data_IF_467274515845
#
_entry.id   IF_467274515845
#
_cell.length_a   1.000
_cell.length_b   1.000
_cell.length_c   1.000
_cell.angle_alpha   90.00
_cell.angle_beta   90.00
_cell.angle_gamma   90.00
#
_symmetry.space_group_name_H-M   'P 1'
#
loop_
_entity.id
_entity.type
_entity.pdbx_description
1 polymer ?
#
# COMPACT_ATOMS: atom_id res chain seq x y z
N UNK A 1 -16.95 -7.07 15.43
CA UNK A 1 -17.09 -8.04 14.23
C UNK A 1 -17.33 -7.26 12.77
N UNK A 2 -16.30 -6.21 12.35
CA UNK A 2 -17.18 -5.92 10.99
C UNK A 2 -17.16 -6.62 10.09
N UNK A 3 -18.72 -6.86 9.40
CA UNK A 3 -18.11 -7.76 8.35
C UNK A 3 -17.49 -7.21 6.70
N UNK A 4 -17.30 -7.87 6.28
CA UNK A 4 -16.21 -8.02 5.06
C UNK A 4 -17.38 -7.71 3.99
N UNK A 5 -16.35 -6.22 3.23
CA UNK A 5 -17.32 -5.32 2.15
C UNK A 5 -16.89 -6.72 1.47
N UNK A 6 -17.83 -6.95 0.98
CA UNK A 6 -18.56 -7.98 -0.59
C UNK A 6 -18.74 -7.82 -1.36
N UNK A 7 -18.54 -6.63 -1.77
CA UNK A 7 -18.82 -6.29 -3.06
C UNK A 7 -18.06 -5.07 -3.42
N UNK A 8 -16.42 -4.62 -3.06
CA UNK A 8 -15.36 -4.13 -3.47
C UNK A 8 -13.81 -5.05 -3.95
N UNK A 9 -14.03 -4.96 -5.27
CA UNK A 9 -12.79 -6.25 -5.70
C UNK A 9 -11.38 -5.07 -5.45
N UNK A 10 -10.75 -6.14 -4.28
CA UNK A 10 -9.87 -5.56 -3.74
C UNK A 10 -8.50 -5.52 -4.74
N UNK A 11 -8.07 -4.38 -5.54
CA UNK A 11 -7.45 -4.22 -6.63
C UNK A 11 -6.02 -3.83 -6.01
N UNK A 12 -4.80 -3.69 -6.11
CA UNK A 12 -3.76 -3.58 -6.35
C UNK A 12 -3.94 -2.33 -6.93
N UNK A 13 -3.10 -1.01 -7.40
CA UNK A 13 -3.24 -0.71 -8.27
C UNK A 13 -1.72 0.49 -7.84
N UNK A 14 -0.72 0.31 -9.09
CA UNK A 14 0.49 0.69 -8.83
C UNK A 14 0.39 1.49 -10.14
N UNK A 15 1.20 3.09 -10.04
CA UNK A 15 1.37 3.47 -11.36
C UNK A 15 2.97 2.76 -12.24
N UNK A 16 2.60 2.88 -13.27
CA UNK A 16 3.62 2.58 -14.08
C UNK A 16 5.36 2.75 -13.81
N UNK A 17 4.89 4.36 -13.24
CA UNK A 17 6.58 5.57 -12.90
C UNK A 17 6.74 4.54 -11.50
N UNK A 18 6.22 3.96 -10.67
CA UNK A 18 6.48 3.82 -9.56
C UNK A 18 7.61 2.60 -9.48
N UNK A 19 8.68 3.00 -8.94
CA UNK A 19 9.65 1.68 -8.47
C UNK A 19 9.51 0.88 -6.81
N UNK A 20 9.52 -0.51 -7.52
CA UNK A 20 9.32 -1.01 -6.44
C UNK A 20 10.41 -2.15 -6.31
N UNK A 21 11.15 -1.98 -5.49
CA UNK A 21 12.27 -3.30 -5.34
C UNK A 21 11.65 -4.51 -5.06
N UNK A 22 12.36 -5.87 -5.71
CA UNK A 22 11.97 -6.99 -6.00
C UNK A 22 11.69 -7.40 -3.80
N UNK A 23 12.57 -6.61 -3.36
CA UNK A 23 12.24 -7.38 -1.69
C UNK A 23 11.39 -6.63 -0.84
N UNK A 24 10.56 -5.40 -1.50
CA UNK A 24 9.58 -5.22 -1.11
C UNK A 24 8.29 -6.14 -1.31
N UNK A 25 7.89 -6.27 -0.07
CA UNK A 25 6.04 -6.83 0.19
C UNK A 25 4.93 -5.90 0.19
N UNK A 26 3.89 -5.90 -0.59
CA UNK A 26 3.30 -5.15 -0.63
C UNK A 26 1.85 -6.16 -1.05
N UNK A 27 1.15 -6.31 -0.35
CA UNK A 27 -0.56 -6.97 -0.21
C UNK A 27 -1.72 -6.18 0.24
N UNK A 28 -2.93 -6.99 -0.26
CA UNK A 28 -4.44 -5.56 0.10
C UNK A 28 -4.58 -4.56 -1.06
N UNK A 29 -6.05 -4.08 -0.69
CA UNK A 29 -6.07 -2.49 -1.14
C UNK A 29 -4.88 -1.78 -1.14
N UNK A 30 -3.72 -1.65 -1.74
CA UNK A 30 -2.97 -0.56 -2.00
C UNK A 30 -2.97 0.05 -3.20
N UNK A 31 -2.76 1.59 -3.26
CA UNK A 31 -2.71 2.43 -4.44
C UNK A 31 -1.54 3.13 -4.19
N UNK A 32 -0.12 3.28 -5.15
CA UNK A 32 0.88 3.92 -4.95
C UNK A 32 0.64 5.12 -6.59
N UNK A 33 0.89 5.98 -6.01
CA UNK A 33 0.85 6.83 -7.46
C UNK A 33 2.01 7.57 -7.70
N UNK A 34 2.05 8.13 -9.06
CA UNK A 34 3.45 8.07 -9.81
C UNK A 34 4.56 8.60 -9.09
N UNK A 35 5.58 8.36 -9.72
CA UNK A 35 6.92 8.86 -9.15
C UNK A 35 7.47 8.64 -7.51
N UNK A 36 6.70 7.80 -7.04
CA UNK A 36 7.18 7.15 -6.00
C UNK A 36 8.25 5.68 -5.77
N UNK A 37 8.56 5.62 -4.57
CA UNK A 37 9.22 4.68 -4.93
C UNK A 37 9.48 3.81 -3.34
N UNK A 38 9.69 2.29 -3.80
CA UNK A 38 9.32 1.39 -2.59
C UNK A 38 10.50 0.69 -2.43
N UNK A 39 11.76 0.51 -1.29
CA UNK A 39 13.01 0.44 -1.00
C UNK A 39 12.68 -1.17 -0.84
N UNK A 40 14.30 -1.70 -0.54
CA UNK A 40 14.18 -3.11 0.37
C UNK A 40 13.13 -3.21 1.30
N UNK A 41 12.97 -4.61 1.62
CA UNK A 41 12.77 -4.72 3.17
C UNK A 41 10.91 -3.94 3.26
N UNK A 42 10.90 -3.04 2.51
CA UNK A 42 9.53 -2.29 3.04
C UNK A 42 8.13 -3.17 2.91
N UNK A 43 6.76 -3.03 4.02
CA UNK A 43 5.88 -3.69 4.18
C UNK A 43 4.50 -2.80 4.33
N UNK A 44 4.16 -2.84 3.22
CA UNK A 44 3.04 -2.72 3.35
C UNK A 44 1.74 -3.06 2.70
N UNK A 45 0.98 -3.11 3.36
CA UNK A 45 -0.19 -4.39 4.27
C UNK A 45 -1.61 -3.33 3.82
N UNK A 46 -2.47 -3.37 3.33
CA UNK A 46 -4.02 -2.66 2.93
C UNK A 46 -4.45 -4.27 2.83
N UNK A 47 -4.71 -5.16 3.94
CA UNK A 47 -5.55 -5.95 4.06
C UNK A 47 -6.64 -6.28 5.12
N UNK A 48 -6.21 -5.11 6.21
CA UNK A 48 -7.25 -4.38 6.94
C UNK A 48 -7.73 -3.20 6.94
N UNK A 49 -7.38 -2.24 6.26
CA UNK A 49 -7.97 -1.00 5.81
C UNK A 49 -6.95 -0.65 4.50
N UNK A 50 -7.87 0.25 3.56
CA UNK A 50 -6.99 0.46 2.53
C UNK A 50 -5.88 1.78 2.69
N UNK A 51 -4.61 1.13 2.39
CA UNK A 51 -3.33 2.42 1.86
C UNK A 51 -3.17 2.92 0.76
N UNK A 52 -2.81 4.34 0.98
CA UNK A 52 -2.57 5.33 -0.21
C UNK A 52 -1.30 5.24 -0.20
N UNK A 53 -0.23 5.29 -0.82
CA UNK A 53 0.85 5.81 -0.94
C UNK A 53 0.89 7.31 -1.93
N UNK A 54 1.29 8.08 -1.85
CA UNK A 54 0.98 9.85 -2.69
C UNK A 54 1.89 9.87 -4.03
N UNK A 55 2.05 10.51 -4.45
CA UNK A 55 2.71 11.13 -6.05
C UNK A 55 4.06 12.02 -5.12
N UNK A 56 5.35 11.33 -5.62
CA UNK A 56 6.33 11.43 -5.08
C UNK A 56 7.17 11.15 -4.16
N UNK A 57 6.49 10.46 -3.34
CA UNK A 57 6.24 9.81 -1.92
C UNK A 57 7.69 8.59 -2.06
N UNK A 58 8.54 8.71 -0.82
CA UNK A 58 9.64 7.84 -0.61
C UNK A 58 9.28 6.72 0.25
N UNK A 59 9.18 5.53 0.41
CA UNK A 59 8.98 4.36 1.39
C UNK A 59 10.05 3.52 1.71
N UNK A 60 10.90 3.93 2.37
CA UNK A 60 12.65 3.55 2.44
C UNK A 60 12.66 2.18 3.15
N UNK A 61 14.03 2.01 3.23
CA UNK A 61 14.60 0.34 3.41
C UNK A 61 13.37 0.22 4.74
N UNK A 62 12.49 -1.13 4.90
CA UNK A 62 12.27 -1.69 6.13
C UNK A 62 11.45 -0.94 6.72
N UNK A 63 10.76 0.11 6.21
CA UNK A 63 9.43 0.47 6.39
C UNK A 63 8.37 -0.47 6.81
N UNK A 64 7.22 0.02 7.51
CA UNK A 64 5.82 -0.86 8.09
C UNK A 64 4.58 -0.11 7.99
N UNK A 65 3.92 -0.14 6.93
CA UNK A 65 2.78 0.48 6.72
C UNK A 65 1.06 -0.59 6.78
N UNK A 66 0.63 -0.29 8.11
CA UNK A 66 -0.65 -1.02 8.28
C UNK A 66 -1.28 -0.04 9.01
N UNK A 67 -2.46 -0.25 9.13
CA UNK A 67 -3.76 0.20 9.60
C UNK A 67 -5.12 -0.90 10.37
N UNK A 68 -5.25 -0.38 11.35
CA UNK A 68 -6.35 -0.75 12.23
C UNK A 68 -7.86 -0.98 11.46
N UNK A 69 -8.36 -2.22 11.13
CA UNK A 69 -9.87 -2.30 10.46
C UNK A 69 -10.78 -0.97 10.80
N UNK A 70 -11.44 -0.60 9.51
CA UNK A 70 -12.38 0.62 9.42
C UNK A 70 -11.46 2.10 9.60
N UNK A 71 -10.26 2.06 9.34
CA UNK A 71 -8.75 3.23 9.14
C UNK A 71 -8.83 3.14 7.66
N UNK A 72 -8.49 4.21 7.23
CA UNK A 72 -7.38 4.68 6.22
C UNK A 72 -6.03 5.00 6.23
N UNK A 73 -5.08 4.80 5.26
CA UNK A 73 -3.94 5.43 5.27
C UNK A 73 -3.47 6.34 4.09
N UNK A 74 -2.58 7.52 4.30
CA UNK A 74 -2.75 7.99 3.21
C UNK A 74 -1.10 8.47 3.70
N UNK A 75 0.08 8.31 3.06
CA UNK A 75 1.57 8.70 3.05
C UNK A 75 1.59 9.53 2.17
#
# INVERSE_FOLDING_TARGET
MGGARVDQEITMRIDKSVFVHKMAFISGEVRIRRNSSIWPGAVIRGDFAPVTIGEYTNVQDNVVIHADPGSFLKV
#
